data_IF_460660479543
#
_entry.id   IF_460660479543
#
_cell.length_a   1.000
_cell.length_b   1.000
_cell.length_c   1.000
_cell.angle_alpha   90.00
_cell.angle_beta   90.00
_cell.angle_gamma   90.00
#
_symmetry.space_group_name_H-M   'P 1'
#
loop_
_entity.id
_entity.type
_entity.pdbx_description
1 polymer ?
#
# COMPACT_ATOMS: atom_id res chain seq x y z
N UNK A 1 15.35 15.28 6.23
CA UNK A 1 13.75 15.98 5.63
C UNK A 1 12.63 15.85 6.61
N UNK A 2 12.97 14.61 7.55
CA UNK A 2 11.30 14.37 8.80
C UNK A 2 12.77 14.84 10.07
N UNK A 3 11.79 15.09 10.86
CA UNK A 3 12.07 15.25 12.31
C UNK A 3 10.93 14.13 13.01
N UNK A 4 11.73 13.39 14.00
CA UNK A 4 11.04 12.13 14.71
C UNK A 4 10.57 13.01 15.96
N UNK A 5 9.15 13.04 16.19
CA UNK A 5 8.26 13.56 16.98
C UNK A 5 8.50 12.98 18.71
N UNK A 6 8.02 10.89 18.30
CA UNK A 6 6.98 10.17 19.25
C UNK A 6 7.43 8.46 19.10
N UNK A 7 7.79 7.74 20.31
CA UNK A 7 7.73 6.60 19.81
C UNK A 7 6.78 5.98 20.76
N UNK A 8 6.14 5.12 20.75
CA UNK A 8 5.08 4.61 21.80
C UNK A 8 5.04 3.01 21.46
N UNK A 9 4.42 2.42 22.31
CA UNK A 9 4.16 0.74 21.81
C UNK A 9 2.85 0.50 22.16
N UNK A 10 1.78 -0.01 20.51
CA UNK A 10 0.57 0.00 20.82
C UNK A 10 0.19 -1.28 19.96
N UNK A 11 -0.79 -2.11 20.84
CA UNK A 11 -1.05 -3.53 20.76
C UNK A 11 -2.18 -3.53 19.33
N UNK A 12 -1.97 -4.43 18.28
CA UNK A 12 -3.00 -4.53 17.59
C UNK A 12 -3.58 -5.94 17.25
N UNK A 13 -4.31 -6.17 16.20
CA UNK A 13 -4.75 -7.57 16.23
C UNK A 13 -3.38 -8.21 15.09
N UNK A 14 -2.36 -7.68 15.14
CA UNK A 14 -1.75 -8.15 14.54
C UNK A 14 -0.06 -8.58 15.21
N UNK A 15 -0.39 -8.11 16.40
CA UNK A 15 0.27 -7.88 17.52
C UNK A 15 1.10 -6.88 18.01
N UNK A 16 1.93 -6.34 19.43
CA UNK A 16 2.57 -5.49 19.53
C UNK A 16 3.69 -4.92 18.80
N UNK A 17 3.81 -3.83 18.82
CA UNK A 17 5.12 -2.95 17.21
C UNK A 17 5.04 -1.74 18.22
N UNK A 18 6.27 -1.57 17.75
CA UNK A 18 6.94 0.26 18.56
C UNK A 18 6.20 1.18 17.02
N UNK A 19 5.59 2.16 17.67
CA UNK A 19 5.27 3.24 16.57
C UNK A 19 6.31 4.35 16.82
N UNK A 20 6.58 4.68 15.83
CA UNK A 20 7.67 5.84 15.72
C UNK A 20 7.09 6.73 14.91
N UNK A 21 6.84 8.14 15.28
CA UNK A 21 6.14 9.10 14.28
C UNK A 21 7.04 10.71 13.92
N UNK A 22 6.95 10.30 12.47
CA UNK A 22 7.94 11.46 12.08
C UNK A 22 6.77 12.80 11.44
N UNK A 23 7.50 13.44 11.25
CA UNK A 23 7.19 15.08 10.39
C UNK A 23 7.72 15.25 9.60
N UNK A 24 7.06 15.13 8.52
CA UNK A 24 8.08 15.81 6.83
C UNK A 24 7.64 17.07 6.89
N UNK A 25 9.15 17.98 6.80
CA UNK A 25 9.63 19.05 6.89
C UNK A 25 8.92 20.05 6.10
N UNK A 26 8.68 18.71 4.82
CA UNK A 26 8.42 19.53 3.52
C UNK A 26 6.95 19.98 3.03
N UNK A 27 6.24 18.75 3.55
CA UNK A 27 4.84 18.29 3.27
C UNK A 27 3.98 18.91 4.34
N UNK A 28 4.70 19.03 5.61
CA UNK A 28 4.13 19.01 6.86
C UNK A 28 3.01 17.44 7.37
N UNK A 29 3.32 16.53 6.38
CA UNK A 29 3.12 15.25 6.61
C UNK A 29 3.27 14.60 7.46
N UNK A 30 2.45 13.71 8.58
CA UNK A 30 2.65 12.81 9.63
C UNK A 30 3.12 11.26 9.08
N UNK A 31 4.15 11.16 8.91
CA UNK A 31 4.34 9.22 8.76
C UNK A 31 4.61 8.46 9.76
N UNK A 32 4.88 7.04 9.52
CA UNK A 32 4.87 6.46 10.70
C UNK A 32 6.06 5.47 10.11
N UNK A 33 7.05 4.84 11.56
CA UNK A 33 7.85 3.38 11.55
C UNK A 33 6.97 2.78 12.64
N UNK A 34 6.42 1.28 11.50
CA UNK A 34 6.10 0.43 12.99
C UNK A 34 6.52 -0.37 12.62
N UNK A 35 7.39 -0.68 14.00
CA UNK A 35 8.92 -1.83 13.96
C UNK A 35 8.56 -3.14 14.96
N UNK A 36 8.80 -3.95 14.39
CA UNK A 36 9.19 -5.53 15.21
C UNK A 36 10.39 -5.47 15.25
N UNK A 37 10.87 -5.97 16.49
CA UNK A 37 12.42 -6.34 17.16
C UNK A 37 12.89 -5.73 17.00
N UNK A 38 14.50 -5.56 16.65
CA UNK A 38 15.48 -4.94 16.60
C UNK A 38 15.81 -4.54 15.64
N UNK A 39 15.10 -4.06 14.30
CA UNK A 39 15.84 -4.00 13.12
C UNK A 39 17.22 -3.36 12.55
N UNK A 40 18.50 -4.45 11.96
CA UNK A 40 19.51 -4.20 11.18
C UNK A 40 19.61 -4.11 10.17
N UNK A 41 20.74 -3.63 9.66
CA UNK A 41 20.46 -3.60 7.69
C UNK A 41 20.50 -5.17 7.37
N UNK A 42 19.76 -5.09 6.18
CA UNK A 42 18.97 -6.55 5.94
C UNK A 42 17.97 -7.09 6.36
N UNK A 43 17.27 -5.79 6.98
CA UNK A 43 16.12 -5.72 7.86
C UNK A 43 14.97 -5.94 6.66
N UNK A 44 14.00 -6.74 7.06
CA UNK A 44 12.91 -6.81 5.98
C UNK A 44 11.51 -5.33 6.33
N UNK A 45 11.44 -4.91 5.00
CA UNK A 45 10.69 -3.44 5.21
C UNK A 45 9.74 -3.58 4.29
N UNK A 46 8.83 -2.95 4.53
CA UNK A 46 7.73 -2.09 3.95
C UNK A 46 7.19 -0.87 3.49
N UNK A 47 7.36 -0.08 2.67
CA UNK A 47 7.14 1.04 2.23
C UNK A 47 5.85 1.19 1.48
N UNK A 48 4.53 1.57 2.73
CA UNK A 48 3.19 1.40 2.20
C UNK A 48 2.66 2.95 2.22
N UNK A 49 1.84 3.25 0.89
CA UNK A 49 1.29 4.35 0.59
C UNK A 49 0.04 4.13 1.21
N UNK A 50 -0.62 5.20 2.47
CA UNK A 50 -1.55 5.32 2.81
C UNK A 50 -2.78 4.84 2.04
N UNK A 51 -3.76 4.58 2.05
CA UNK A 51 -4.79 4.45 1.24
C UNK A 51 -6.65 3.98 1.99
N UNK A 52 -7.44 5.42 2.34
CA UNK A 52 -8.16 5.28 3.58
C UNK A 52 -9.25 4.32 3.24
N UNK A 53 -9.73 4.36 1.55
CA UNK A 53 -10.69 3.33 1.14
C UNK A 53 -10.38 1.97 1.48
N UNK A 54 -9.22 1.64 1.24
CA UNK A 54 -9.08 -0.25 1.14
C UNK A 54 -8.71 -0.79 2.48
N UNK A 55 -7.85 0.50 3.30
CA UNK A 55 -7.28 -0.36 4.28
C UNK A 55 -8.35 0.57 5.90
N UNK A 56 -9.39 1.32 5.75
CA UNK A 56 -10.68 1.70 6.59
C UNK A 56 -12.06 1.18 6.24
N UNK A 57 -12.29 1.29 5.08
CA UNK A 57 -13.45 0.93 4.42
C UNK A 57 -13.83 -0.59 4.20
N UNK A 58 -12.65 -0.95 3.83
CA UNK A 58 -12.30 -2.28 3.18
C UNK A 58 -12.97 -2.50 1.40
N UNK A 59 -12.63 -1.48 0.69
CA UNK A 59 -12.92 -1.37 -0.65
C UNK A 59 -12.29 -2.44 -1.45
N UNK A 60 -12.97 -2.98 -2.37
CA UNK A 60 -12.77 -3.82 -3.18
C UNK A 60 -12.19 -4.17 -4.34
N UNK A 61 -12.29 -2.40 -4.83
CA UNK A 61 -11.44 -1.81 -6.19
C UNK A 61 -9.76 -1.62 -6.00
N UNK A 62 -9.38 -2.22 -4.82
CA UNK A 62 -7.88 -2.42 -4.46
C UNK A 62 -7.37 -3.50 -3.63
N UNK A 63 -6.00 -3.97 -3.68
CA UNK A 63 -5.37 -4.80 -2.45
C UNK A 63 -4.52 -3.95 -1.46
N UNK A 64 -4.70 -2.85 -0.60
CA UNK A 64 -4.17 -1.84 0.00
C UNK A 64 -4.23 -2.27 1.26
N UNK A 65 -5.74 -2.61 1.92
CA UNK A 65 -5.71 -3.16 2.73
C UNK A 65 -4.89 -4.90 3.17
N UNK A 66 -5.67 -5.37 2.51
CA UNK A 66 -4.72 -7.09 2.71
C UNK A 66 -3.04 -6.95 2.30
N UNK A 67 -2.70 -5.69 1.78
CA UNK A 67 -1.22 -5.67 1.85
C UNK A 67 -0.56 -5.15 3.29
N UNK A 68 -1.48 -4.23 3.60
CA UNK A 68 -1.04 -3.63 4.79
C UNK A 68 -0.79 -4.58 6.00
N UNK A 69 -1.58 -5.59 5.91
CA UNK A 69 -2.38 -6.87 7.30
C UNK A 69 -1.31 -7.70 6.54
N UNK A 70 -0.87 -7.74 5.60
CA UNK A 70 0.15 -8.95 5.49
C UNK A 70 1.18 -8.79 5.68
N UNK A 71 1.71 -7.56 5.70
CA UNK A 71 2.89 -6.94 5.66
C UNK A 71 3.49 -7.44 7.19
N UNK A 72 2.14 -6.61 7.75
CA UNK A 72 2.13 -6.51 9.32
C UNK A 72 2.69 -7.70 9.97
N UNK A 73 2.11 -8.83 9.68
CA UNK A 73 2.34 -10.51 9.68
C UNK A 73 3.91 -10.38 9.80
N UNK A 74 4.08 -10.17 8.34
CA UNK A 74 5.56 -10.67 7.91
C UNK A 74 6.60 -9.85 9.14
N UNK A 75 6.43 -8.66 9.28
CA UNK A 75 7.24 -7.75 9.82
C UNK A 75 7.63 -8.32 11.51
N UNK A 76 6.12 -8.94 11.90
CA UNK A 76 5.34 -9.50 13.00
C UNK A 76 6.20 -10.94 13.23
N UNK A 77 6.43 -12.07 12.38
CA UNK A 77 7.45 -13.34 12.37
C UNK A 77 8.35 -12.56 11.91
N UNK A 78 9.16 -12.17 11.16
CA UNK A 78 10.60 -11.91 11.03
C UNK A 78 11.42 -10.83 11.75
N UNK A 79 10.58 -9.89 12.02
CA UNK A 79 11.10 -8.98 12.55
C UNK A 79 11.50 -7.59 11.63
N UNK A 80 11.37 -6.03 11.68
CA UNK A 80 11.32 -5.54 10.27
C UNK A 80 10.40 -4.26 10.94
N UNK A 81 10.16 -3.44 9.39
CA UNK A 81 9.62 -2.00 9.55
C UNK A 81 8.82 -2.18 8.50
N UNK A 82 7.30 -1.68 9.11
CA UNK A 82 6.55 -1.14 8.16
C UNK A 82 6.71 0.52 7.75
N UNK A 83 7.46 1.41 7.08
CA UNK A 83 7.00 2.54 6.94
C UNK A 83 5.53 2.92 6.29
N UNK A 84 4.60 3.48 6.95
CA UNK A 84 3.69 3.88 6.21
C UNK A 84 3.21 5.76 6.09
N UNK A 85 3.12 5.56 4.91
CA UNK A 85 3.79 6.95 4.46
C UNK A 85 2.11 7.84 4.12
N UNK A 86 1.88 8.82 4.64
CA UNK A 86 0.78 9.97 4.49
C UNK A 86 0.45 10.48 3.27
N UNK A 87 -0.56 11.31 2.81
CA UNK A 87 -0.16 12.40 1.75
C UNK A 87 -0.04 11.27 0.54
N UNK A 88 -0.38 10.47 0.51
CA UNK A 88 0.13 9.23 -1.07
C UNK A 88 -1.04 8.66 -1.52
N UNK A 89 -2.46 9.20 -0.73
CA UNK A 89 -3.67 9.05 -1.33
C UNK A 89 -4.00 8.87 -2.67
N UNK A 90 -4.27 8.27 -3.28
CA UNK A 90 -4.54 8.16 -5.07
C UNK A 90 -3.54 8.21 -5.77
N UNK A 91 -2.46 7.71 -5.13
CA UNK A 91 -1.19 8.06 -5.62
C UNK A 91 -0.46 9.34 -5.59
N UNK A 92 -0.87 10.07 -4.59
CA UNK A 92 -0.33 12.02 -4.17
C UNK A 92 -1.69 12.74 -5.00
N UNK A 93 -2.66 12.59 -5.32
CA UNK A 93 -3.31 13.13 -5.97
C UNK A 93 -4.76 13.50 -4.82
N UNK A 94 -4.95 12.46 -3.46
CA UNK A 94 -5.95 12.71 -2.91
C UNK A 94 -6.65 12.16 -3.21
N UNK A 95 -7.61 12.40 -1.87
CA UNK A 95 -8.88 11.53 -1.56
C UNK A 95 -9.91 11.76 -2.65
N UNK A 96 -10.04 12.90 -2.77
CA UNK A 96 -11.02 13.70 -3.33
C UNK A 96 -11.20 13.27 -5.26
N UNK A 97 -9.86 13.49 -4.96
CA UNK A 97 -9.47 13.26 -6.63
C UNK A 97 -9.31 11.87 -6.94
N UNK A 98 -9.03 10.94 -6.39
CA UNK A 98 -9.07 9.36 -6.46
C UNK A 98 -10.64 8.90 -6.31
N UNK A 99 -11.50 9.82 -5.84
CA UNK A 99 -13.12 9.37 -5.25
C UNK A 99 -13.63 9.86 -7.13
N UNK A 100 -13.01 10.92 -7.52
CA UNK A 100 -13.66 11.43 -9.19
C UNK A 100 -12.94 10.07 -9.99
N UNK A 101 -11.35 10.07 -9.94
CA UNK A 101 -11.14 8.71 -10.75
C UNK A 101 -11.80 7.47 -10.64
N UNK A 102 -12.12 7.15 -9.55
CA UNK A 102 -13.15 5.90 -9.76
C UNK A 102 -14.57 6.56 -10.74
N UNK A 103 -15.29 7.63 -10.18
CA UNK A 103 -16.15 7.35 -11.26
C UNK A 103 -16.20 7.92 -12.88
N UNK A 104 -15.06 7.90 -13.07
CA UNK A 104 -14.36 7.85 -14.50
C UNK A 104 -13.87 6.32 -14.68
N UNK A 105 -13.93 5.95 -14.11
CA UNK A 105 -13.44 3.98 -14.18
C UNK A 105 -14.88 3.53 -14.32
N UNK A 106 -16.32 4.24 -13.20
CA UNK A 106 -17.16 2.99 -13.70
C UNK A 106 -17.85 3.73 -14.80
N UNK A 107 -17.42 4.91 -15.65
CA UNK A 107 -18.22 5.39 -17.29
C UNK A 107 -16.42 4.53 -18.22
N UNK A 108 -16.21 3.71 -18.02
CA UNK A 108 -15.05 2.95 -18.89
C UNK A 108 -13.57 3.14 -19.02
N UNK A 109 -13.07 4.56 -18.33
CA UNK A 109 -11.23 4.42 -18.15
C UNK A 109 -10.42 3.47 -17.48
N UNK A 110 -9.52 3.18 -17.45
CA UNK A 110 -8.92 2.66 -16.96
C UNK A 110 -8.19 3.40 -16.06
N UNK A 111 -7.24 3.10 -14.67
CA UNK A 111 -6.76 3.98 -13.88
C UNK A 111 -6.06 4.86 -13.64
N UNK A 112 -5.29 4.96 -14.78
CA UNK A 112 -3.61 5.87 -15.61
C UNK A 112 -4.59 6.83 -16.58
N UNK A 113 -5.42 6.27 -16.97
CA UNK A 113 -6.59 7.22 -17.78
C UNK A 113 -7.32 8.37 -17.56
N UNK A 114 -7.94 7.79 -16.26
CA UNK A 114 -8.69 8.67 -15.29
C UNK A 114 -7.79 9.63 -14.72
N UNK A 115 -6.38 9.20 -14.22
CA UNK A 115 -6.01 10.16 -13.58
C UNK A 115 -5.23 11.03 -14.22
N UNK A 116 -4.87 10.60 -15.76
CA UNK A 116 -4.72 11.79 -16.65
C UNK A 116 -5.46 13.02 -17.40
N UNK A 117 -6.79 12.06 -17.41
CA UNK A 117 -8.34 13.10 -17.47
C UNK A 117 -8.57 14.07 -16.64
N UNK A 118 -8.10 13.89 -15.86
CA UNK A 118 -8.16 14.90 -14.25
C UNK A 118 -7.36 16.07 -14.45
N UNK A 119 -6.24 15.68 -15.24
CA UNK A 119 -4.40 16.35 -15.07
C UNK A 119 -3.66 15.99 -14.49
N UNK A 120 -3.86 15.22 -13.52
CA UNK A 120 -2.37 14.61 -12.88
C UNK A 120 -1.58 13.44 -13.55
N UNK A 121 -0.47 13.17 -13.02
CA UNK A 121 0.60 12.16 -13.67
C UNK A 121 0.16 11.00 -12.93
N UNK A 122 0.74 10.00 -14.02
CA UNK A 122 0.06 8.56 -13.59
C UNK A 122 0.69 8.36 -12.16
N UNK A 123 1.13 9.20 -11.66
CA UNK A 123 2.70 8.76 -10.20
C UNK A 123 3.11 9.62 -9.42
N UNK A 124 2.46 10.81 -8.33
CA UNK A 124 2.92 11.40 -8.20
C UNK A 124 3.26 11.48 -6.23
N UNK A 125 3.82 10.02 -6.22
CA UNK A 125 4.77 9.75 -5.31
C UNK A 125 5.82 10.19 -5.01
N UNK A 126 6.56 10.81 -4.05
CA UNK A 126 7.33 10.77 -3.45
C UNK A 126 8.07 10.23 -1.96
N UNK A 127 8.95 9.34 -2.30
CA UNK A 127 9.32 8.13 -1.33
C UNK A 127 10.76 8.51 -0.60
N UNK A 128 11.34 10.42 -0.96
CA UNK A 128 12.04 10.47 -0.11
C UNK A 128 12.11 10.54 1.10
N UNK A 129 10.61 11.08 1.92
CA UNK A 129 10.78 10.75 3.59
C UNK A 129 10.87 9.48 3.85
N UNK A 130 10.69 8.29 3.21
CA UNK A 130 10.79 6.91 3.52
C UNK A 130 11.89 6.72 3.77
N UNK A 131 12.96 7.45 2.54
CA UNK A 131 14.50 7.20 3.20
C UNK A 131 14.85 7.57 4.20
N UNK A 132 14.45 9.23 4.27
CA UNK A 132 14.93 10.05 5.26
C UNK A 132 14.37 8.96 6.93
N UNK A 133 13.21 8.55 7.36
CA UNK A 133 13.21 7.42 8.21
C UNK A 133 13.76 6.28 8.18
N UNK A 134 14.08 5.38 7.24
CA UNK A 134 15.13 4.35 6.95
C UNK A 134 16.49 5.04 7.77
N UNK A 135 17.17 6.31 7.07
CA UNK A 135 18.65 6.74 7.50
C UNK A 135 18.64 7.09 9.05
N UNK A 136 17.32 7.53 10.01
CA UNK A 136 17.27 7.81 11.06
C UNK A 136 16.99 6.32 11.99
N UNK A 137 16.25 5.38 11.20
CA UNK A 137 16.52 4.11 11.62
C UNK A 137 17.82 3.54 11.78
N UNK A 138 18.63 3.74 11.09
CA UNK A 138 20.04 3.15 10.94
C UNK A 138 20.52 2.20 9.61
N UNK A 139 18.94 1.96 8.84
CA UNK A 139 19.09 1.23 7.83
C UNK A 139 19.01 1.67 6.70
N UNK A 140 20.59 1.10 6.12
CA UNK A 140 21.38 1.88 4.99
C UNK A 140 20.81 0.68 3.83
N UNK A 141 20.43 -0.92 4.04
CA UNK A 141 21.00 -1.90 3.52
C UNK A 141 19.63 -2.80 4.09
N UNK A 142 18.31 -3.10 3.17
CA UNK A 142 17.13 -3.85 3.15
C UNK A 142 16.56 -4.58 1.82
N UNK A 143 15.57 -5.43 2.84
CA UNK A 143 14.85 -6.42 1.83
C UNK A 143 13.54 -5.58 1.74
N UNK A 144 13.34 -5.65 0.61
CA UNK A 144 11.55 -4.96 0.28
C UNK A 144 10.46 -5.66 -0.06
N UNK A 145 9.32 -5.83 0.41
CA UNK A 145 8.25 -6.14 0.64
C UNK A 145 7.47 -5.21 -0.54
N UNK A 146 7.48 -5.50 -1.82
CA UNK A 146 6.82 -4.51 -3.03
C UNK A 146 6.89 -5.29 -4.36
N UNK A 147 5.68 -5.20 -5.05
CA UNK A 147 6.14 -5.49 -6.58
C UNK A 147 5.95 -4.47 -7.40
N UNK A 148 6.14 -3.10 -6.67
CA UNK A 148 6.35 -1.90 -7.52
C UNK A 148 7.80 -1.89 -7.96
N UNK A 149 8.12 -1.72 -9.11
CA UNK A 149 10.32 -1.83 -9.43
C UNK A 149 10.18 -0.18 -9.16
N UNK A 150 9.59 0.77 -9.58
CA UNK A 150 9.31 2.18 -9.29
C UNK A 150 9.73 2.50 -7.79
N UNK A 151 9.11 1.65 -7.28
CA UNK A 151 9.61 2.35 -5.67
C UNK A 151 10.59 1.84 -5.41
N UNK A 152 10.91 0.58 -5.76
CA UNK A 152 12.80 0.29 -5.21
C UNK A 152 13.70 0.81 -6.16
N UNK A 153 13.29 1.44 -7.41
CA UNK A 153 14.37 2.26 -8.03
C UNK A 153 14.52 3.67 -7.23
N UNK A 154 13.31 4.70 -6.64
CA UNK A 154 13.34 5.72 -5.88
C UNK A 154 14.27 5.57 -4.62
N UNK A 155 14.14 3.95 -4.21
CA UNK A 155 14.69 4.12 -2.89
C UNK A 155 16.62 4.11 -3.50
N UNK A 156 16.75 3.12 -4.20
CA UNK A 156 18.12 3.21 -4.57
C UNK A 156 19.04 4.45 -4.91
N UNK A 157 18.29 4.80 -6.27
CA UNK A 157 18.06 6.20 -6.47
C UNK A 157 18.83 7.04 -5.06
N UNK A 158 18.39 7.38 -4.05
CA UNK A 158 18.53 7.83 -2.79
C UNK A 158 19.68 7.20 -1.97
N UNK A 159 20.21 6.16 -2.50
CA UNK A 159 21.46 5.78 -1.27
C UNK A 159 20.63 4.62 -0.84
N UNK A 160 19.88 3.82 -0.92
CA UNK A 160 19.06 2.53 -0.35
C UNK A 160 19.80 1.29 -0.49
N UNK A 161 20.66 0.36 0.03
CA UNK A 161 20.80 -0.93 -0.85
C UNK A 161 19.56 -1.69 -0.71
N UNK A 162 18.84 -1.94 -1.93
CA UNK A 162 18.22 -3.06 -1.61
C UNK A 162 18.70 -4.90 -2.30
N UNK A 163 19.04 -5.19 -1.39
CA UNK A 163 19.50 -6.54 -1.28
C UNK A 163 18.16 -7.83 -2.01
N UNK A 164 17.33 -7.24 -1.80
CA UNK A 164 16.02 -8.65 -2.23
C UNK A 164 14.72 -7.77 -2.26
N UNK A 165 13.79 -8.01 -3.37
CA UNK A 165 12.76 -7.57 -3.73
C UNK A 165 11.92 -9.00 -2.95
N UNK A 166 11.14 -8.96 -1.97
CA UNK A 166 9.89 -9.85 -1.63
C UNK A 166 8.78 -9.63 -2.54
N UNK A 167 8.59 -10.23 -3.05
CA UNK A 167 6.87 -10.32 -3.63
C UNK A 167 5.79 -10.21 -2.92
N UNK A 168 4.54 -9.51 -3.22
CA UNK A 168 3.95 -9.78 -2.53
C UNK A 168 2.18 -9.61 -2.98
N UNK A 169 1.86 -10.93 -3.12
CA UNK A 169 0.67 -11.16 -4.08
C UNK A 169 -0.65 -11.15 -3.09
N UNK A 170 -1.65 -10.87 -2.74
CA UNK A 170 -2.39 -10.92 -1.89
C UNK A 170 -4.39 -10.01 -2.10
N UNK A 171 -5.12 -10.31 -1.76
CA UNK A 171 -5.79 -9.42 -1.96
C UNK A 171 -6.86 -9.26 -3.78
N UNK A 172 -6.42 -9.90 -4.21
CA UNK A 172 -7.18 -9.92 -5.93
C UNK A 172 -8.06 -10.66 -5.78
N UNK A 173 -9.19 -10.16 -6.59
CA UNK A 173 -10.59 -9.93 -6.34
C UNK A 173 -11.38 -9.75 -7.82
N UNK A 174 -12.30 -10.12 -8.06
CA UNK A 174 -13.35 -9.64 -9.27
C UNK A 174 -13.43 -8.34 -9.58
N UNK A 175 -13.25 -7.36 -8.36
CA UNK A 175 -13.52 -5.68 -8.45
C UNK A 175 -12.21 -5.30 -8.17
N UNK A 176 -10.98 -5.74 -8.91
CA UNK A 176 -9.86 -5.16 -8.78
C UNK A 176 -8.72 -5.79 -9.84
N UNK A 177 -9.31 -6.99 -10.39
CA UNK A 177 -8.73 -7.48 -12.04
C UNK A 177 -8.15 -6.41 -12.71
N UNK A 178 -8.69 -5.64 -12.92
CA UNK A 178 -8.54 -4.46 -14.29
C UNK A 178 -7.16 -3.52 -13.47
N UNK A 179 -7.38 -3.25 -12.35
CA UNK A 179 -6.62 -2.35 -11.86
C UNK A 179 -5.60 -3.15 -11.70
N UNK A 180 -5.17 -4.14 -11.51
CA UNK A 180 -4.08 -5.07 -11.28
C UNK A 180 -3.50 -5.63 -12.34
N UNK A 181 -4.32 -5.87 -13.68
CA UNK A 181 -3.63 -5.76 -14.86
C UNK A 181 -3.09 -4.53 -15.37
N UNK A 182 -3.84 -3.25 -14.91
CA UNK A 182 -3.35 -1.94 -15.73
C UNK A 182 -1.73 -1.62 -14.73
N UNK A 183 -1.96 -2.54 -13.73
CA UNK A 183 -0.44 -2.44 -12.39
C UNK A 183 0.57 -2.92 -13.31
N UNK A 184 0.18 -3.89 -13.64
CA UNK A 184 1.21 -5.30 -14.30
C UNK A 184 1.53 -4.45 -15.70
N UNK A 185 0.84 -4.26 -16.55
CA UNK A 185 1.41 -4.17 -17.73
C UNK A 185 1.19 -2.91 -18.24
N UNK A 186 1.07 -1.97 -17.95
CA UNK A 186 1.68 -0.10 -18.23
C UNK A 186 2.28 0.26 -17.22
N UNK A 187 2.59 -0.39 -15.81
CA UNK A 187 3.54 0.20 -14.70
C UNK A 187 4.73 -0.33 -14.17
N UNK A 188 4.53 -1.79 -14.97
CA UNK A 188 5.57 -2.60 -14.83
C UNK A 188 6.01 -3.73 -13.47
N UNK A 189 4.82 -3.45 -12.73
CA UNK A 189 4.39 -4.42 -11.71
C UNK A 189 4.81 -5.90 -11.16
N UNK A 190 5.50 -6.38 -10.59
CA UNK A 190 5.48 -7.78 -10.84
C UNK A 190 4.37 -8.57 -10.23
N UNK A 191 3.64 -8.80 -11.14
CA UNK A 191 2.25 -9.43 -10.67
C UNK A 191 2.25 -10.84 -11.66
N UNK A 192 1.68 -11.86 -11.31
CA UNK A 192 1.26 -13.19 -12.08
C UNK A 192 -0.08 -12.59 -12.63
N UNK A 193 0.23 -13.32 -13.85
CA UNK A 193 -1.15 -13.33 -14.80
C UNK A 193 -3.11 -13.52 -13.87
N UNK A 194 -3.68 -13.13 -14.37
CA UNK A 194 -4.74 -12.81 -13.45
C UNK A 194 -5.71 -14.39 -13.02
N UNK A 195 -5.76 -15.14 -14.14
CA UNK A 195 -6.26 -16.52 -14.02
C UNK A 195 -5.06 -17.61 -12.81
N UNK A 196 -3.80 -17.01 -12.59
CA UNK A 196 -3.34 -17.59 -11.72
C UNK A 196 -3.00 -17.26 -9.82
N UNK A 197 -3.62 -15.88 -10.37
CA UNK A 197 -3.78 -15.06 -9.05
C UNK A 197 -4.97 -16.01 -8.13
N UNK A 198 -6.35 -16.12 -8.60
CA UNK A 198 -7.25 -17.35 -8.66
C UNK A 198 -7.33 -18.44 -7.68
N UNK A 199 -6.69 -18.62 -6.57
CA UNK A 199 -6.62 -19.55 -5.74
C UNK A 199 -8.24 -20.44 -5.39
N UNK A 200 -8.47 -21.89 -5.56
CA UNK A 200 -10.03 -22.26 -5.60
C UNK A 200 -10.03 -21.34 -4.20
N UNK A 201 -9.52 -21.14 -3.20
CA UNK A 201 -9.91 -20.86 -1.73
C UNK A 201 -10.66 -19.16 -1.68
N UNK A 202 -9.84 -18.34 -2.93
CA UNK A 202 -10.33 -16.94 -2.72
C UNK A 202 -11.67 -16.97 -3.95
N UNK A 203 -11.69 -17.78 -4.90
CA UNK A 203 -13.19 -18.23 -5.44
C UNK A 203 -14.27 -18.20 -4.36
N UNK A 204 -14.06 -18.75 -3.31
CA UNK A 204 -14.86 -19.35 -2.28
C UNK A 204 -15.32 -18.51 -1.34
N UNK A 205 -14.18 -17.25 -1.16
CA UNK A 205 -14.50 -15.85 -0.08
C UNK A 205 -15.17 -14.98 -0.87
N UNK A 206 -14.53 -14.74 -2.59
CA UNK A 206 -15.01 -13.77 -3.39
C UNK A 206 -16.53 -14.02 -3.67
N UNK A 207 -17.23 -15.37 -3.87
CA UNK A 207 -18.59 -15.95 -3.69
C UNK A 207 -19.12 -15.64 -2.60
N UNK A 208 -18.79 -15.62 -1.29
CA UNK A 208 -19.81 -15.50 -0.16
C UNK A 208 -19.89 -14.22 0.12
N UNK A 209 -19.08 -13.15 -0.35
CA UNK A 209 -19.17 -11.56 -0.07
C UNK A 209 -19.61 -10.96 -1.06
N UNK A 210 -20.06 -11.43 -2.49
CA UNK A 210 -20.83 -11.08 -3.51
C UNK A 210 -22.31 -11.40 -2.80
N UNK A 211 -22.96 -12.77 -2.34
CA UNK A 211 -23.86 -13.24 -1.63
C UNK A 211 -24.15 -12.57 -0.47
N UNK A 212 -23.68 -12.33 0.26
CA UNK A 212 -24.03 -11.81 1.03
C UNK A 212 -23.95 -9.79 1.12
N UNK A 213 -23.29 -9.44 0.02
CA UNK A 213 -23.45 -8.03 -0.37
C UNK A 213 -25.09 -7.73 -1.18
N UNK A 214 -25.74 -8.71 -2.37
CA UNK A 214 -27.01 -9.59 -2.59
C UNK A 214 -28.20 -9.59 -1.82
N UNK A 215 -27.63 -10.10 -0.39
CA UNK A 215 -28.78 -10.35 0.29
C UNK A 215 -29.03 -9.19 1.55
N UNK A 216 -28.53 -8.03 1.10
CA UNK A 216 -28.59 -6.83 1.98
C UNK A 216 -30.16 -6.69 1.25
N UNK A 217 -31.62 -6.99 2.10
CA UNK A 217 -32.69 -6.46 2.05
C UNK A 217 -32.77 -4.87 1.20
N UNK A 218 -33.34 -4.75 0.17
CA UNK A 218 -34.20 -3.44 -0.35
C UNK A 218 -35.01 -3.01 0.49
N UNK A 219 -34.97 -2.77 1.70
CA UNK A 219 -35.86 -2.05 2.31
C UNK A 219 -35.26 -1.10 3.33
N UNK A 220 -35.71 0.05 3.20
CA UNK A 220 -35.67 1.52 4.05
C UNK A 220 -34.69 2.33 3.66
N UNK A 221 -34.91 2.85 2.45
CA UNK A 221 -34.99 4.55 2.32
C UNK A 221 -36.37 5.03 2.12
N UNK A 222 -36.42 5.47 3.55
CA UNK A 222 -37.76 6.60 3.90
C UNK A 222 -36.94 7.93 4.66
#
# INVERSE_FOLDING_TARGET
>A
RVTFEVETTIPTSHGSFRFRAYRDRMTGADHLAIISGMPENGALIRVHSECLTGEVFGSLKCECGPQLNAALDQIKAEGGVVIYMRGHEGRGIGLINKLKAYRLQDDGLDTLDANTALGFPVDDRDYSAAVAILEDLGLSEVRVITNNPEKLRQLRDRGITVTEQVPLVVGVGEFNEQYLEAKRDRMGHLLPDTPELRGDTEREQSARTYQRILTIPKGHLA
#
